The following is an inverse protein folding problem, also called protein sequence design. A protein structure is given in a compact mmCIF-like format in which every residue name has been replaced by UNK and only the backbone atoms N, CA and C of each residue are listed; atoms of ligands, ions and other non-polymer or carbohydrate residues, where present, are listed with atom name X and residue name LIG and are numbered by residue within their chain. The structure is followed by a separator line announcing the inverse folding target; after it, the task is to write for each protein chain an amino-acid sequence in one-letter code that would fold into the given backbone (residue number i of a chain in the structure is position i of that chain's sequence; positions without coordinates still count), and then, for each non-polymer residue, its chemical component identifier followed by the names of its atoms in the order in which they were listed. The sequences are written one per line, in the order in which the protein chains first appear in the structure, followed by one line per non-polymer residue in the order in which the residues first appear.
data_IF_721559973772
#
_entry.id   IF_721559973772
#
_cell.length_a   1.000
_cell.length_b   1.000
_cell.length_c   1.000
_cell.angle_alpha   90.00
_cell.angle_beta   90.00
_cell.angle_gamma   90.00
#
_symmetry.space_group_name_H-M   'P 1'
#
loop_
_entity.id
_entity.type
_entity.pdbx_description
1 polymer ?
#
# COMPACT_ATOMS: atom_id res chain seq x y z
N UNK A 1 -4.01 -9.50 -43.45
CA UNK A 1 -3.95 -8.49 -44.31
C UNK A 1 -3.35 -7.53 -43.37
N UNK A 2 -2.57 -6.97 -44.01
CA UNK A 2 -1.61 -5.72 -43.52
C UNK A 2 -2.54 -4.71 -43.79
N UNK A 3 -2.97 -4.12 -42.43
CA UNK A 3 -3.77 -3.11 -42.82
C UNK A 3 -3.07 -1.45 -42.30
N UNK A 4 -3.04 -0.61 -43.30
CA UNK A 4 -2.42 0.62 -43.19
C UNK A 4 -3.39 1.52 -43.02
N UNK A 5 -3.21 2.67 -42.28
CA UNK A 5 -3.69 3.49 -42.05
C UNK A 5 -4.25 4.32 -43.06
N UNK A 6 -5.27 4.81 -43.41
CA UNK A 6 -5.88 5.36 -44.52
C UNK A 6 -5.55 6.50 -44.50
N UNK A 7 -5.51 7.17 -46.69
CA UNK A 7 -5.42 8.67 -46.41
C UNK A 7 -6.33 9.34 -46.46
N UNK A 8 -6.61 10.16 -45.81
CA UNK A 8 -7.31 10.91 -45.46
C UNK A 8 -7.15 12.46 -46.49
N UNK A 9 -8.03 12.66 -47.57
CA UNK A 9 -7.89 13.47 -48.22
C UNK A 9 -9.50 14.57 -48.05
N UNK A 10 -9.42 15.52 -47.52
CA UNK A 10 -10.30 16.41 -47.00
C UNK A 10 -10.10 17.76 -47.95
N UNK A 11 -11.59 17.50 -48.56
CA UNK A 11 -11.54 18.71 -49.51
C UNK A 11 -13.05 19.52 -49.07
N UNK A 12 -13.14 19.73 -47.56
CA UNK A 12 -13.78 19.93 -47.32
C UNK A 12 -14.06 21.78 -47.00
N UNK A 13 -15.49 22.64 -47.53
CA UNK A 13 -14.99 24.20 -47.37
C UNK A 13 -16.60 24.78 -46.52
N UNK A 14 -16.21 25.48 -45.81
CA UNK A 14 -17.09 26.01 -44.33
C UNK A 14 -17.30 27.39 -45.51
N UNK A 15 -18.56 27.36 -45.41
CA UNK A 15 -19.22 28.23 -46.17
C UNK A 15 -20.78 29.09 -44.92
N UNK A 16 -21.05 30.71 -45.04
CA UNK A 16 -21.79 30.95 -44.56
C UNK A 16 -22.91 30.19 -44.89
N UNK A 17 -23.32 29.81 -45.42
CA UNK A 17 -24.59 28.48 -45.71
C UNK A 17 -24.64 27.35 -45.07
N UNK A 18 -23.45 26.81 -44.23
CA UNK A 18 -22.97 25.65 -43.80
C UNK A 18 -21.82 24.79 -44.52
N UNK A 19 -21.05 23.72 -44.02
CA UNK A 19 -20.37 23.02 -44.99
C UNK A 19 -20.63 22.09 -46.20
N UNK A 20 -19.71 22.37 -47.23
CA UNK A 20 -19.92 21.35 -47.97
C UNK A 20 -18.21 21.12 -48.51
N UNK A 21 -18.30 19.99 -49.36
CA UNK A 21 -17.00 19.30 -50.02
C UNK A 21 -17.12 17.63 -49.80
N UNK A 22 -16.26 17.36 -50.13
CA UNK A 22 -16.06 15.90 -50.35
C UNK A 22 -14.71 15.05 -49.42
N UNK A 23 -14.74 13.96 -48.45
CA UNK A 23 -13.71 13.69 -47.83
C UNK A 23 -13.23 12.36 -48.78
N UNK A 24 -12.69 11.81 -48.94
CA UNK A 24 -11.80 10.92 -49.88
C UNK A 24 -11.11 9.85 -48.81
N UNK A 25 -11.55 8.53 -48.71
CA UNK A 25 -10.50 7.96 -47.67
C UNK A 25 -9.57 6.34 -49.17
N UNK A 26 -8.57 6.86 -48.53
CA UNK A 26 -7.74 5.73 -49.80
C UNK A 26 -7.68 4.07 -48.92
N UNK A 27 -8.04 2.99 -48.87
CA UNK A 27 -7.13 2.25 -48.14
C UNK A 27 -6.34 1.32 -48.83
N UNK A 28 -5.41 0.83 -48.45
CA UNK A 28 -4.49 -0.01 -49.16
C UNK A 28 -4.29 -1.16 -48.19
N UNK A 29 -4.48 -2.20 -48.77
CA UNK A 29 -4.49 -3.58 -48.30
C UNK A 29 -3.52 -4.10 -49.17
N UNK A 30 -2.91 -4.94 -48.40
CA UNK A 30 -1.58 -5.73 -49.09
C UNK A 30 -2.39 -7.53 -48.81
N UNK A 31 -2.09 -8.26 -49.33
CA UNK A 31 -2.81 -9.82 -49.11
C UNK A 31 -1.42 -10.72 -49.27
N UNK A 32 -1.45 -11.63 -48.28
CA UNK A 32 0.13 -11.78 -47.96
C UNK A 32 -0.30 -13.67 -48.37
N UNK A 33 -1.12 -13.80 -48.05
CA UNK A 33 -2.25 -15.22 -48.12
C UNK A 33 -2.90 -15.38 -49.51
N UNK A 34 -2.78 -16.72 -50.05
CA UNK A 34 -3.83 -16.76 -51.07
C UNK A 34 -4.85 -16.92 -50.79
N UNK A 35 -5.95 -16.51 -50.79
CA UNK A 35 -7.35 -17.05 -50.15
C UNK A 35 -8.54 -16.09 -50.93
N UNK A 36 -9.87 -16.81 -51.21
CA UNK A 36 -11.22 -15.28 -50.71
C UNK A 36 -11.38 -14.83 -49.74
N UNK A 37 -11.44 -13.36 -50.10
CA UNK A 37 -11.72 -12.54 -48.82
C UNK A 37 -12.92 -11.85 -49.29
N UNK A 38 -13.87 -11.23 -48.38
CA UNK A 38 -15.19 -10.81 -48.34
C UNK A 38 -14.71 -9.06 -47.57
N UNK A 39 -15.20 -8.09 -48.51
CA UNK A 39 -15.32 -6.65 -47.78
C UNK A 39 -16.62 -6.69 -47.56
N UNK A 40 -16.80 -6.85 -46.13
CA UNK A 40 -18.06 -6.57 -45.54
C UNK A 40 -18.70 -5.16 -46.08
N UNK A 41 -20.07 -4.97 -45.75
CA UNK A 41 -21.07 -3.56 -46.33
C UNK A 41 -20.24 -2.78 -44.99
N UNK A 42 -19.65 -1.63 -44.69
CA UNK A 42 -19.33 -0.79 -44.23
C UNK A 42 -20.62 0.32 -44.08
N UNK A 43 -21.08 0.55 -42.97
CA UNK A 43 -22.64 1.18 -42.56
C UNK A 43 -22.20 2.83 -41.96
N UNK A 44 -22.72 3.80 -42.44
CA UNK A 44 -22.23 5.42 -41.97
C UNK A 44 -23.74 5.76 -41.64
N UNK A 45 -23.92 6.44 -40.85
CA UNK A 45 -25.02 6.74 -40.38
C UNK A 45 -24.79 8.48 -39.89
N UNK A 46 -25.96 8.98 -41.10
CA UNK A 46 -25.84 10.70 -40.88
C UNK A 46 -27.27 11.43 -40.99
N UNK A 47 -27.55 12.97 -40.22
CA UNK A 47 -28.07 13.07 -40.26
C UNK A 47 -28.46 13.72 -41.47
N UNK A 48 -30.26 13.90 -42.02
CA UNK A 48 -30.60 14.42 -43.06
C UNK A 48 -31.14 15.42 -42.59
N UNK A 49 -30.80 16.75 -42.80
CA UNK A 49 -31.39 18.23 -42.55
C UNK A 49 -32.69 18.58 -42.98
N UNK A 50 -32.63 18.15 -44.29
CA UNK A 50 -34.12 18.01 -44.46
C UNK A 50 -35.63 17.54 -44.16
N UNK A 51 -35.18 16.84 -43.79
CA UNK A 51 -35.88 15.20 -43.57
C UNK A 51 -35.80 15.14 -41.91
N UNK A 52 -35.27 15.99 -40.79
CA UNK A 52 -35.37 16.35 -39.68
C UNK A 52 -34.77 14.33 -38.95
N UNK A 53 -34.19 13.19 -40.24
CA UNK A 53 -34.13 12.10 -39.21
C UNK A 53 -32.53 11.58 -39.55
N UNK A 54 -32.25 10.86 -39.02
CA UNK A 54 -30.91 10.02 -38.86
C UNK A 54 -31.05 9.38 -39.96
N UNK A 55 -30.28 9.02 -41.01
CA UNK A 55 -30.10 7.98 -41.93
C UNK A 55 -29.13 7.30 -42.10
N UNK A 56 -28.80 5.88 -42.57
CA UNK A 56 -28.18 5.18 -42.17
C UNK A 56 -27.72 4.34 -44.11
N UNK A 57 -26.87 5.59 -44.65
CA UNK A 57 -25.92 4.65 -45.80
C UNK A 57 -24.49 3.19 -45.83
N UNK A 58 -25.38 2.49 -46.33
CA UNK A 58 -24.96 1.20 -46.62
C UNK A 58 -23.53 1.18 -48.00
N UNK A 59 -22.29 0.67 -47.37
CA UNK A 59 -21.65 0.29 -49.31
C UNK A 59 -22.13 -1.11 -49.08
N UNK A 60 -21.92 -1.24 -50.43
CA UNK A 60 -21.85 -2.83 -50.60
C UNK A 60 -21.02 -3.66 -50.65
N UNK A 61 -21.25 -5.24 -50.08
CA UNK A 61 -20.26 -6.49 -50.25
C UNK A 61 -19.32 -6.42 -51.20
N UNK A 62 -18.03 -6.83 -51.46
CA UNK A 62 -17.21 -6.89 -52.38
C UNK A 62 -16.35 -8.54 -52.61
N UNK A 63 -16.21 -8.81 -52.99
CA UNK A 63 -15.87 -10.57 -53.04
C UNK A 63 -14.37 -10.40 -53.80
N UNK A 64 -13.36 -10.63 -52.87
CA UNK A 64 -11.44 -9.88 -53.39
C UNK A 64 -10.93 -11.86 -53.59
N UNK A 65 -10.66 -11.99 -54.87
CA UNK A 65 -10.19 -13.74 -54.98
C UNK A 65 -8.82 -12.90 -55.25
N UNK A 66 -7.75 -13.48 -53.80
CA UNK A 66 -6.17 -13.13 -54.21
C UNK A 66 -5.53 -14.69 -54.94
N UNK A 67 -5.15 -14.27 -56.36
CA UNK A 67 -4.33 -15.44 -56.88
C UNK A 67 -3.05 -15.30 -56.40
N UNK A 68 -2.45 -16.35 -56.36
CA UNK A 68 -1.06 -16.68 -56.12
C UNK A 68 -0.22 -15.77 -56.96
N UNK A 69 1.05 -15.15 -56.84
CA UNK A 69 1.96 -14.59 -57.50
C UNK A 69 2.94 -14.94 -57.84
N UNK A 70 3.72 -14.70 -58.67
CA UNK A 70 5.02 -15.10 -59.59
C UNK A 70 6.16 -15.74 -58.72
N UNK A 71 6.46 -14.90 -57.15
CA UNK A 71 7.71 -14.88 -56.77
C UNK A 71 7.98 -16.28 -55.86
N UNK A 72 8.89 -16.67 -55.84
CA UNK A 72 9.22 -18.21 -55.45
C UNK A 72 9.07 -18.24 -54.35
N UNK A 73 8.52 -19.22 -53.45
CA UNK A 73 8.59 -19.00 -51.85
C UNK A 73 9.56 -19.18 -51.45
N UNK A 74 10.71 -19.53 -51.68
CA UNK A 74 12.21 -19.24 -51.13
C UNK A 74 12.42 -17.74 -51.24
N UNK A 75 12.38 -16.59 -51.40
CA UNK A 75 12.42 -15.28 -51.42
C UNK A 75 11.39 -14.99 -49.87
N UNK A 76 10.42 -15.53 -49.90
CA UNK A 76 9.37 -15.16 -48.60
C UNK A 76 10.07 -15.73 -47.71
N UNK A 77 10.05 -17.40 -47.89
CA UNK A 77 10.70 -17.96 -46.72
C UNK A 77 12.25 -17.44 -45.93
N UNK A 78 12.77 -16.78 -46.75
CA UNK A 78 14.13 -15.87 -46.61
C UNK A 78 13.76 -14.08 -45.89
N UNK A 79 12.99 -13.77 -46.46
CA UNK A 79 12.66 -12.56 -45.88
C UNK A 79 11.52 -12.44 -44.16
N UNK A 80 10.96 -13.53 -44.41
CA UNK A 80 10.63 -14.29 -43.36
C UNK A 80 11.63 -14.20 -41.91
N UNK A 81 12.19 -14.93 -42.39
CA UNK A 81 13.61 -15.74 -41.66
C UNK A 81 14.65 -14.47 -40.93
N UNK A 82 14.60 -13.71 -41.47
CA UNK A 82 15.30 -12.21 -41.52
C UNK A 82 14.59 -11.08 -40.76
N UNK A 83 13.20 -11.38 -40.49
CA UNK A 83 12.30 -11.21 -39.85
C UNK A 83 12.06 -11.62 -38.77
N UNK A 84 11.95 -12.65 -38.23
CA UNK A 84 12.44 -13.40 -37.36
C UNK A 84 13.68 -13.44 -36.23
N UNK A 85 14.54 -13.40 -37.17
CA UNK A 85 15.90 -12.72 -36.28
C UNK A 85 16.07 -11.70 -35.62
N UNK A 86 15.31 -10.37 -36.12
CA UNK A 86 15.78 -9.22 -35.19
C UNK A 86 14.51 -9.08 -34.63
N UNK A 87 13.50 -9.51 -34.98
CA UNK A 87 12.35 -9.04 -33.71
C UNK A 87 12.00 -10.23 -32.93
N UNK A 88 12.89 -10.51 -31.82
CA UNK A 88 11.83 -11.46 -30.71
C UNK A 88 10.40 -11.11 -30.60
N UNK A 89 9.35 -12.05 -30.79
CA UNK A 89 8.32 -12.11 -30.52
C UNK A 89 8.03 -11.75 -29.13
N UNK A 90 7.25 -10.54 -28.99
CA UNK A 90 6.83 -10.50 -27.58
C UNK A 90 6.09 -11.58 -26.93
N UNK A 91 6.59 -12.04 -25.41
CA UNK A 91 5.86 -12.71 -24.86
C UNK A 91 4.09 -12.49 -24.72
N UNK A 92 3.43 -13.19 -25.38
CA UNK A 92 2.16 -13.28 -25.38
C UNK A 92 1.96 -13.76 -24.10
N UNK A 93 1.86 -13.27 -22.98
CA UNK A 93 1.35 -13.54 -21.51
C UNK A 93 0.05 -13.45 -21.59
N UNK A 94 -0.33 -14.82 -21.55
CA UNK A 94 -2.10 -14.90 -21.44
C UNK A 94 -2.56 -14.06 -20.02
N UNK A 95 -2.37 -12.47 -20.01
CA UNK A 95 -2.98 -11.94 -19.51
C UNK A 95 -4.09 -11.30 -19.74
N UNK A 96 -5.11 -12.21 -19.63
CA UNK A 96 -6.64 -11.78 -19.25
C UNK A 96 -6.73 -9.97 -19.07
N UNK A 97 -7.28 -8.98 -19.38
CA UNK A 97 -7.18 -7.73 -19.20
C UNK A 97 -8.55 -8.09 -18.50
N UNK A 98 -8.04 -8.07 -16.71
CA UNK A 98 -9.02 -7.96 -15.93
C UNK A 98 -9.32 -6.41 -16.42
N UNK A 99 -11.06 -6.56 -15.71
CA UNK A 99 -11.96 -4.91 -15.98
C UNK A 99 -11.21 -4.42 -14.60
N UNK A 100 -11.17 -2.85 -15.21
CA UNK A 100 -10.47 -2.09 -14.59
C UNK A 100 -11.17 -1.76 -13.32
N UNK A 101 -10.93 -1.86 -12.48
CA UNK A 101 -12.26 -1.70 -11.13
C UNK A 101 -12.57 -3.77 -10.44
N UNK A 102 -12.21 -4.67 -10.84
CA UNK A 102 -12.56 -5.53 -9.86
C UNK A 102 -11.19 -6.31 -9.28
N UNK A 103 -9.69 -5.33 -9.40
CA UNK A 103 -8.68 -5.65 -8.91
C UNK A 103 -8.43 -5.06 -7.25
N UNK A 104 -9.60 -4.11 -7.00
CA UNK A 104 -9.29 -3.61 -5.92
C UNK A 104 -10.89 -3.93 -5.20
N UNK A 105 -10.40 -5.10 -3.48
CA UNK A 105 -11.40 -5.28 -2.61
C UNK A 105 -12.14 -4.46 -1.95
N UNK A 106 -11.97 -2.99 -2.35
CA UNK A 106 -12.35 -2.18 -1.48
C UNK A 106 -13.93 -2.12 -1.31
N UNK A 107 -14.04 -2.28 -0.52
CA UNK A 107 -15.59 -2.41 0.10
C UNK A 107 -16.30 -3.00 0.17
N UNK A 108 -15.58 -4.58 0.32
CA UNK A 108 -15.97 -5.95 0.05
C UNK A 108 -16.30 -5.91 1.68
N UNK A 109 -17.00 -6.97 1.92
CA UNK A 109 -17.19 -7.83 3.45
C UNK A 109 -15.36 -8.51 4.01
N UNK A 110 -14.24 -8.86 3.17
CA UNK A 110 -13.12 -9.13 3.45
C UNK A 110 -12.39 -7.39 3.97
N UNK A 111 -12.71 -6.47 2.95
CA UNK A 111 -11.75 -5.18 3.28
C UNK A 111 -12.45 -4.39 4.86
N UNK A 112 -13.92 -4.66 4.84
CA UNK A 112 -14.26 -4.12 6.26
C UNK A 112 -14.42 -5.47 7.63
N UNK A 113 -13.52 -6.40 7.33
CA UNK A 113 -13.05 -7.60 8.42
C UNK A 113 -11.84 -6.98 8.78
N UNK A 114 -11.01 -6.78 7.60
CA UNK A 114 -9.45 -6.59 7.91
C UNK A 114 -9.33 -5.42 8.66
N UNK A 115 -10.24 -4.34 8.30
CA UNK A 115 -10.00 -3.06 8.87
C UNK A 115 -10.28 -2.98 10.21
N UNK A 116 -11.32 -3.80 10.57
CA UNK A 116 -12.05 -3.90 12.04
C UNK A 116 -10.77 -4.80 13.00
N UNK A 117 -10.03 -5.60 12.52
CA UNK A 117 -8.60 -6.40 12.51
C UNK A 117 -7.62 -5.49 12.98
N UNK A 118 -7.28 -4.33 12.01
CA UNK A 118 -6.61 -3.69 12.39
C UNK A 118 -7.17 -3.19 13.97
N UNK A 119 -8.41 -2.19 13.48
CA UNK A 119 -8.23 -1.31 15.12
C UNK A 119 -8.08 -2.06 16.42
N UNK A 120 -9.16 -3.25 16.29
CA UNK A 120 -8.82 -4.08 17.43
C UNK A 120 -7.75 -4.63 17.73
N UNK A 121 -6.73 -4.87 17.14
CA UNK A 121 -4.99 -4.73 17.07
C UNK A 121 -4.20 -4.17 17.93
N UNK A 122 -4.73 -2.74 16.71
CA UNK A 122 -4.29 -1.48 17.73
C UNK A 122 -4.65 -1.10 19.32
N UNK A 123 -5.89 -1.27 19.41
CA UNK A 123 -6.56 -1.41 20.79
C UNK A 123 -5.61 -2.25 22.08
N UNK A 124 -5.84 -3.54 21.62
CA UNK A 124 -4.88 -4.53 22.46
C UNK A 124 -3.77 -4.23 22.76
N UNK A 125 -3.08 -3.75 21.65
CA UNK A 125 -1.54 -3.45 21.85
C UNK A 125 -1.50 -1.94 23.05
N UNK A 126 -2.31 -1.43 22.72
CA UNK A 126 -2.45 0.26 23.35
C UNK A 126 -3.03 -0.23 25.14
N UNK A 127 -4.13 -1.25 25.71
CA UNK A 127 -4.36 -1.42 26.43
C UNK A 127 -2.79 -2.16 27.31
N UNK A 128 -1.99 -2.88 26.29
CA UNK A 128 -0.84 -4.30 26.63
C UNK A 128 -0.02 -3.04 27.49
N UNK A 129 0.38 -2.02 26.42
CA UNK A 129 1.10 -0.97 26.93
C UNK A 129 0.50 -0.12 27.99
N UNK A 130 -0.59 0.01 28.17
CA UNK A 130 -1.03 0.65 29.32
C UNK A 130 -1.06 0.31 30.70
N UNK A 131 -1.32 -1.38 30.45
CA UNK A 131 -1.12 -2.00 31.56
C UNK A 131 0.59 -2.26 32.07
N UNK A 132 1.56 -2.12 30.87
CA UNK A 132 3.09 -2.28 30.81
C UNK A 132 3.33 -1.43 31.81
N UNK A 133 2.99 -0.01 31.24
CA UNK A 133 3.54 1.17 31.53
C UNK A 133 2.52 1.47 33.62
N UNK A 134 1.81 0.94 33.71
CA UNK A 134 1.17 1.32 35.02
C UNK A 134 1.85 0.40 35.47
N UNK A 135 2.61 -1.02 35.28
CA UNK A 135 3.27 -2.17 35.85
C UNK A 135 4.78 -1.87 36.11
N UNK A 136 5.07 -0.30 35.38
CA UNK A 136 6.25 0.12 35.36
C UNK A 136 6.63 1.12 36.34
N UNK A 137 5.54 1.94 36.16
CA UNK A 137 5.60 3.39 36.99
C UNK A 137 5.56 3.61 38.31
N UNK A 138 4.53 2.14 38.72
CA UNK A 138 4.42 1.70 40.25
C UNK A 138 5.63 1.07 40.69
N UNK A 139 6.37 0.90 39.90
CA UNK A 139 7.83 0.29 40.68
C UNK A 139 8.41 1.20 42.00
N UNK A 140 8.22 2.34 41.19
CA UNK A 140 9.08 3.45 42.59
C UNK A 140 8.04 3.60 43.24
N UNK A 141 6.94 3.76 42.92
CA UNK A 141 5.36 3.70 44.15
C UNK A 141 5.65 2.24 45.28
N UNK A 142 5.26 1.41 45.17
CA UNK A 142 5.69 0.13 45.52
C UNK A 142 6.39 -0.19 46.05
N UNK A 143 7.90 0.53 45.35
CA UNK A 143 9.45 0.25 46.24
C UNK A 143 9.26 1.15 47.71
N UNK A 144 8.70 2.46 47.43
CA UNK A 144 8.79 3.21 48.25
C UNK A 144 7.69 2.82 49.47
N UNK A 145 6.70 2.62 49.11
CA UNK A 145 5.58 2.02 50.32
C UNK A 145 6.06 0.77 51.06
N UNK A 146 6.40 -0.37 50.48
CA UNK A 146 7.32 -1.51 51.18
C UNK A 146 8.36 -0.63 51.85
N UNK A 147 8.99 0.17 51.43
CA UNK A 147 10.77 0.69 52.53
C UNK A 147 9.69 0.94 53.53
N UNK A 148 8.81 2.22 53.72
CA UNK A 148 8.10 2.54 54.92
C UNK A 148 7.39 0.89 56.07
N UNK A 149 7.23 -0.06 55.79
CA UNK A 149 6.81 -1.28 56.22
C UNK A 149 7.96 -1.84 56.71
N UNK A 150 8.97 -1.94 55.86
CA UNK A 150 10.14 -3.19 56.54
C UNK A 150 10.88 -2.16 57.54
N UNK A 151 10.91 -0.62 57.24
CA UNK A 151 11.89 0.15 58.27
C UNK A 151 10.63 0.14 60.01
N UNK A 152 9.51 0.22 59.52
CA UNK A 152 8.91 0.06 60.99
C UNK A 152 9.06 -1.29 61.52
N UNK A 153 9.24 -2.17 60.65
CA UNK A 153 8.89 -4.16 61.26
C UNK A 153 10.90 -4.30 61.83
N UNK A 154 11.66 -3.16 61.39
CA UNK A 154 13.11 -3.65 61.82
C UNK A 154 13.09 -2.84 63.13
N UNK A 155 12.92 -1.57 63.00
CA UNK A 155 12.22 -0.53 64.15
C UNK A 155 12.00 -1.46 65.51
N UNK A 156 10.75 -2.08 65.00
CA UNK A 156 9.95 -3.13 66.05
C UNK A 156 11.35 -3.89 66.46
N UNK A 157 12.05 -4.66 65.57
CA UNK A 157 12.84 -5.10 66.28
C UNK A 157 14.25 -4.92 66.88
N UNK A 158 14.50 -3.46 66.65
CA UNK A 158 15.49 -2.70 67.47
C UNK A 158 14.72 -2.52 68.72
N UNK A 159 13.06 -2.26 68.88
CA UNK A 159 12.86 -1.95 70.37
C UNK A 159 13.06 -3.20 71.14
N UNK A 160 13.00 -4.47 70.87
CA UNK A 160 13.64 -5.55 71.55
C UNK A 160 14.94 -5.98 72.17
N UNK A 161 15.69 -4.95 71.32
CA UNK A 161 17.13 -5.28 71.86
C UNK A 161 17.70 -4.04 72.66
N UNK A 162 16.80 -2.68 72.62
CA UNK A 162 16.66 -1.61 73.85
C UNK A 162 15.67 -1.84 75.44
N UNK A 163 14.90 -3.24 74.95
CA UNK A 163 14.61 -3.71 76.28
C UNK A 163 15.82 -5.13 77.11
N UNK A 164 17.06 -5.41 76.39
CA UNK A 164 17.63 -5.81 76.54
C UNK A 164 18.63 -5.03 77.31
N UNK A 165 18.71 -3.76 77.41
CA UNK A 165 19.97 -2.54 77.87
C UNK A 165 20.96 -3.47 76.89
N UNK A 166 21.10 -3.53 75.51
CA UNK A 166 22.40 -3.39 74.61
C UNK A 166 21.98 -2.25 73.83
N UNK A 167 23.12 -1.24 74.16
CA UNK A 167 22.79 -0.23 73.35
C UNK A 167 23.32 0.13 72.66
N UNK A 168 24.31 -0.53 72.22
CA UNK A 168 25.46 -0.75 71.08
C UNK A 168 25.27 -1.26 70.04
N UNK A 169 24.14 -2.73 69.99
CA UNK A 169 23.32 -3.04 69.22
C UNK A 169 22.19 -2.25 68.33
N UNK A 170 21.40 -1.84 69.42
CA UNK A 170 20.54 -1.15 69.06
C UNK A 170 20.84 0.30 68.33
N UNK A 171 21.80 1.14 68.80
CA UNK A 171 22.14 1.92 67.82
C UNK A 171 22.37 1.63 66.54
N UNK A 172 23.44 0.48 66.14
CA UNK A 172 23.61 -0.05 65.08
C UNK A 172 22.44 -0.46 63.81
N UNK A 173 21.57 -0.96 64.70
CA UNK A 173 20.26 -1.21 63.66
C UNK A 173 19.13 -0.38 63.48
N UNK A 174 19.15 0.58 64.15
CA UNK A 174 18.49 1.74 64.13
C UNK A 174 19.33 2.55 62.50
N UNK A 175 20.38 2.77 62.71
CA UNK A 175 21.02 3.54 61.83
C UNK A 175 20.89 2.49 60.59
N UNK A 176 21.15 1.47 60.72
CA UNK A 176 20.85 0.87 59.57
C UNK A 176 19.86 0.97 58.88
N UNK A 177 18.61 0.50 60.16
CA UNK A 177 16.98 1.07 59.42
C UNK A 177 16.63 2.16 58.89
N UNK A 178 17.08 3.31 59.30
CA UNK A 178 17.31 4.67 58.93
C UNK A 178 17.71 4.80 57.66
N UNK A 179 19.55 4.12 57.00
CA UNK A 179 19.69 4.71 55.63
C UNK A 179 18.98 3.93 54.83
N UNK A 180 18.86 2.69 55.08
CA UNK A 180 17.92 1.96 54.05
C UNK A 180 16.80 2.16 53.49
N UNK A 181 16.25 2.84 54.84
CA UNK A 181 14.68 4.01 54.42
C UNK A 181 14.91 4.62 53.34
N UNK A 182 16.02 5.62 54.15
CA UNK A 182 16.40 6.56 52.61
C UNK A 182 16.82 6.20 51.64
N UNK A 183 17.64 4.88 51.40
CA UNK A 183 17.93 4.41 50.35
C UNK A 183 17.03 3.86 49.13
N UNK A 184 15.93 3.55 49.69
CA UNK A 184 14.83 2.46 49.09
C UNK A 184 13.48 3.27 48.97
N UNK A 185 13.62 4.93 49.84
CA UNK A 185 12.18 5.84 49.65
C UNK A 185 13.05 6.93 48.03
N UNK A 186 14.10 7.39 48.40
CA UNK A 186 14.63 7.97 46.96
C UNK A 186 15.83 6.94 46.05
N UNK A 187 15.32 5.72 45.92
CA UNK A 187 16.09 4.82 44.99
C UNK A 187 17.73 5.05 44.35
N UNK A 188 17.92 5.36 45.58
CA UNK A 188 19.83 5.34 45.32
C UNK A 188 20.43 4.52 45.71
N UNK A 189 21.60 4.02 45.41
CA UNK A 189 22.60 3.27 45.65
C UNK A 189 23.40 3.76 47.27
N UNK A 190 23.47 2.87 48.23
CA UNK A 190 24.10 2.96 49.46
C UNK A 190 25.16 3.32 49.49
N UNK A 191 26.23 3.62 48.58
CA UNK A 191 27.09 4.00 47.82
C UNK A 191 27.69 5.58 47.55
N UNK A 192 26.19 6.61 47.23
CA UNK A 192 26.09 7.69 47.57
C UNK A 192 25.81 8.47 48.21
N UNK A 193 25.05 7.48 49.02
CA UNK A 193 25.12 8.10 50.85
C UNK A 193 25.98 9.25 51.81
N UNK A 194 26.12 10.43 51.03
CA UNK A 194 27.12 11.47 51.62
C UNK A 194 26.50 11.92 52.92
N UNK A 195 27.17 12.62 53.72
CA UNK A 195 25.60 13.69 53.98
C UNK A 195 25.56 15.23 53.47
N UNK A 196 26.18 15.22 52.67
CA UNK A 196 26.26 16.28 51.55
C UNK A 196 25.47 15.70 50.31
N UNK A 197 25.49 15.32 50.27
CA UNK A 197 24.22 14.73 48.97
C UNK A 197 22.73 14.82 49.59
N UNK A 198 22.61 14.03 50.72
CA UNK A 198 20.78 14.55 51.58
C UNK A 198 20.21 15.81 52.11
N UNK A 199 21.70 16.95 51.68
CA UNK A 199 21.20 18.51 52.22
C UNK A 199 20.58 18.30 51.01
N UNK A 200 21.48 18.40 49.67
CA UNK A 200 21.18 19.23 48.34
C UNK A 200 19.79 18.45 47.86
N UNK A 201 19.75 17.31 47.83
CA UNK A 201 18.11 16.84 47.64
C UNK A 201 16.93 17.08 48.87
N UNK A 202 17.16 17.48 49.76
CA UNK A 202 16.23 18.32 50.74
C UNK A 202 15.54 19.46 50.50
N UNK A 203 16.43 19.80 49.76
CA UNK A 203 16.28 21.55 49.00
C UNK A 203 15.42 21.90 47.62
N UNK A 204 15.29 20.73 46.69
CA UNK A 204 14.92 20.96 45.36
C UNK A 204 13.62 20.24 46.07
#
# INVERSE_FOLDING_TARGET
FDVYSPKVTDETKVTEQGVTGRMVYDYTFVPRVVDRYTLEPMTFVYFDPDKEEYRTARTESYAIEVLQGTRSGEDYARSEELRRSDIREFRKSDTALTPVGEAFWWGGWLYWTSAVLMVLSAMLVFILLNKYQATHADAGLRRSKKAGTVAVARLKGAKTYLDRNDRSAFYAEVTKALFNYVADKFGLQLADLSRSNIEAECLA
#
